data_IF_631001430145
#
_entry.id   IF_631001430145
#
_cell.length_a   1.000
_cell.length_b   1.000
_cell.length_c   1.000
_cell.angle_alpha   90.00
_cell.angle_beta   90.00
_cell.angle_gamma   90.00
#
_symmetry.space_group_name_H-M   'P 1'
#
loop_
_entity.id
_entity.type
_entity.pdbx_description
1 polymer ?
#
# COMPACT_ATOMS: atom_id res chain seq x y z
N UNK A 1 6.75 -6.37 -4.34
CA UNK A 1 6.65 -5.24 -3.61
C UNK A 1 5.42 -4.10 -4.55
N UNK A 2 4.82 -4.50 -4.42
CA UNK A 2 3.12 -4.21 -5.06
C UNK A 2 3.03 -2.58 -4.86
N UNK A 3 2.79 -1.66 -3.77
CA UNK A 3 2.16 -0.73 -4.04
C UNK A 3 3.65 0.14 -4.53
N UNK A 4 4.56 -0.02 -3.88
CA UNK A 4 5.86 0.45 -4.95
C UNK A 4 5.91 0.58 -6.52
N UNK A 5 6.16 -0.57 -7.17
CA UNK A 5 5.61 -0.31 -8.27
C UNK A 5 4.54 0.31 -9.34
N UNK A 6 3.33 0.28 -8.15
CA UNK A 6 2.20 0.96 -8.61
C UNK A 6 2.76 2.34 -8.80
N UNK A 7 2.89 2.77 -7.50
CA UNK A 7 3.53 4.58 -7.81
C UNK A 7 4.30 4.79 -8.71
N UNK A 8 5.42 3.92 -9.45
CA UNK A 8 6.13 4.21 -9.83
C UNK A 8 5.75 4.18 -11.58
N UNK A 9 4.75 3.12 -11.56
CA UNK A 9 4.34 3.42 -12.91
C UNK A 9 2.83 4.49 -12.98
N UNK A 10 2.62 4.67 -12.17
CA UNK A 10 1.71 5.72 -12.68
C UNK A 10 2.81 7.18 -13.07
N UNK A 11 3.55 7.24 -12.67
CA UNK A 11 4.68 8.21 -13.35
C UNK A 11 5.47 8.39 -14.18
N UNK A 12 4.88 7.35 -15.51
CA UNK A 12 5.52 6.74 -16.47
C UNK A 12 5.79 8.11 -17.45
N UNK A 13 6.77 8.54 -17.21
CA UNK A 13 7.22 9.87 -18.06
C UNK A 13 8.91 9.91 -18.06
N UNK A 14 9.33 8.39 -18.81
CA UNK A 14 10.71 8.82 -18.63
C UNK A 14 12.12 8.73 -17.87
N UNK A 15 11.81 9.07 -16.59
CA UNK A 15 12.77 9.08 -15.33
C UNK A 15 12.08 8.92 -14.10
N UNK A 16 12.71 7.95 -13.14
CA UNK A 16 12.04 7.73 -11.93
C UNK A 16 13.08 8.79 -11.45
N UNK A 17 12.22 9.98 -10.30
CA UNK A 17 12.66 10.38 -9.32
C UNK A 17 11.74 10.23 -8.32
N UNK A 18 12.56 10.96 -6.96
CA UNK A 18 11.80 11.15 -5.65
C UNK A 18 10.34 11.23 -5.89
N UNK A 19 10.62 12.51 -6.02
CA UNK A 19 9.34 13.75 -6.56
C UNK A 19 8.65 12.72 -6.94
N UNK A 20 8.83 12.29 -8.10
CA UNK A 20 7.88 11.46 -8.80
C UNK A 20 6.71 10.48 -8.22
N UNK A 21 8.21 9.61 -7.78
CA UNK A 21 7.37 8.49 -6.96
C UNK A 21 6.74 8.89 -5.45
N UNK A 22 6.74 9.81 -5.14
CA UNK A 22 5.64 10.80 -3.95
C UNK A 22 4.51 11.15 -4.62
N UNK A 23 4.60 11.67 -5.77
CA UNK A 23 2.96 12.38 -6.29
C UNK A 23 2.21 10.81 -7.05
N UNK A 24 3.45 10.00 -7.02
CA UNK A 24 2.79 8.50 -8.18
C UNK A 24 2.00 7.60 -7.02
N UNK A 25 2.23 8.08 -5.81
CA UNK A 25 1.66 7.04 -4.62
C UNK A 25 1.05 7.73 -4.00
N UNK A 26 0.60 9.21 -4.32
CA UNK A 26 -0.28 10.09 -3.66
C UNK A 26 -1.99 9.93 -4.58
N UNK A 27 -0.94 9.85 -6.01
CA UNK A 27 -2.26 10.00 -6.87
C UNK A 27 -3.09 8.77 -7.09
N UNK A 28 -2.45 7.27 -6.07
CA UNK A 28 -3.43 6.36 -5.77
C UNK A 28 -4.93 6.26 -5.47
N UNK A 29 -4.89 7.52 -4.68
CA UNK A 29 -6.40 7.38 -3.82
C UNK A 29 -6.85 6.52 -3.19
N UNK A 30 -7.73 6.03 -3.26
CA UNK A 30 -8.88 5.15 -2.40
C UNK A 30 -8.48 4.01 -3.53
N UNK A 31 -8.40 2.84 -3.15
CA UNK A 31 -8.42 1.62 -3.98
C UNK A 31 -8.00 0.13 -2.93
N UNK A 32 -8.96 -0.33 -3.65
CA UNK A 32 -8.32 -2.08 -2.91
C UNK A 32 -7.10 -2.76 -3.78
N UNK A 33 -6.30 -3.13 -2.96
CA UNK A 33 -4.77 -3.85 -3.38
C UNK A 33 -4.78 -5.52 -3.35
N UNK A 34 -6.25 -6.23 -4.07
CA UNK A 34 -5.37 -7.59 -3.42
C UNK A 34 -5.96 -8.14 -2.35
N UNK A 35 -7.39 -7.34 -1.91
CA UNK A 35 -8.39 -7.14 -0.78
C UNK A 35 -7.79 -6.68 0.24
N UNK A 36 -7.09 -5.64 0.10
CA UNK A 36 -6.75 -4.55 1.25
C UNK A 36 -7.01 -3.21 0.67
N UNK A 37 -7.95 -2.58 1.39
CA UNK A 37 -8.47 -1.51 1.22
C UNK A 37 -7.12 -0.32 1.45
N UNK A 38 -6.24 0.36 0.69
CA UNK A 38 -5.48 1.66 0.87
C UNK A 38 -6.15 2.95 0.57
N UNK A 39 -5.66 3.95 1.11
CA UNK A 39 -6.09 5.37 1.24
C UNK A 39 -4.55 5.96 1.00
N UNK A 40 -4.11 6.58 0.03
CA UNK A 40 -3.29 7.49 0.20
C UNK A 40 -3.45 8.69 -0.75
N UNK A 41 -2.91 10.31 -0.15
CA UNK A 41 -3.23 11.44 -0.77
C UNK A 41 -1.97 12.18 -0.56
N UNK A 42 -1.82 13.66 -0.62
CA UNK A 42 -1.00 14.65 -0.36
C UNK A 42 -1.19 14.88 0.91
N UNK A 43 -1.92 14.68 1.81
CA UNK A 43 -2.77 14.93 3.25
C UNK A 43 -2.61 13.04 3.98
N UNK A 44 -2.22 12.60 3.45
CA UNK A 44 -2.61 11.08 4.02
C UNK A 44 -1.55 10.09 3.43
N UNK A 45 -0.45 9.87 4.16
CA UNK A 45 0.64 8.98 4.05
C UNK A 45 0.67 7.29 5.02
N UNK A 46 -0.32 7.61 6.05
CA UNK A 46 -0.76 6.13 6.43
C UNK A 46 -1.66 5.33 5.11
N UNK A 47 -1.00 4.08 4.36
CA UNK A 47 -1.45 3.63 3.31
C UNK A 47 -3.01 2.80 4.23
N UNK A 48 -2.63 1.87 5.17
CA UNK A 48 -3.98 1.38 5.69
C UNK A 48 -3.85 1.57 6.95
N UNK A 49 -4.58 1.34 7.66
CA UNK A 49 -4.72 0.68 9.26
C UNK A 49 -6.04 -0.58 9.31
N UNK A 50 -5.48 -1.27 8.48
CA UNK A 50 -5.77 -2.40 8.88
C UNK A 50 -5.18 -2.92 10.21
N UNK A 51 -6.16 -3.38 11.10
CA UNK A 51 -5.64 -4.35 12.44
C UNK A 51 -6.12 -5.88 12.27
N UNK A 52 -5.40 -7.13 12.36
CA UNK A 52 -5.76 -8.34 12.37
C UNK A 52 -5.15 -8.72 13.81
N UNK A 53 -5.98 -9.52 14.97
CA UNK A 53 -5.52 -10.40 15.93
C UNK A 53 -5.02 -11.95 15.55
N UNK A 54 -4.11 -12.23 15.66
CA UNK A 54 -3.93 -14.11 15.96
C UNK A 54 -2.97 -14.23 16.75
N UNK A 55 -4.06 -15.92 17.06
CA UNK A 55 -3.54 -16.38 18.08
C UNK A 55 -2.73 -17.44 17.58
N UNK A 56 -1.77 -18.08 18.16
CA UNK A 56 -0.75 -19.30 17.85
C UNK A 56 -1.36 -20.53 19.04
N UNK A 57 -2.44 -21.21 18.68
CA UNK A 57 -2.80 -22.54 19.33
C UNK A 57 -1.60 -23.59 19.77
N UNK A 58 -1.53 -24.69 20.30
CA UNK A 58 -0.53 -25.52 20.83
C UNK A 58 -0.50 -26.45 20.23
N UNK A 59 -1.35 -26.68 19.54
CA UNK A 59 -1.56 -27.46 17.81
C UNK A 59 0.08 -26.63 16.87
N UNK A 60 0.21 -25.58 17.26
CA UNK A 60 0.59 -24.77 15.91
C UNK A 60 0.25 -23.50 15.28
N UNK A 61 -1.04 -24.37 15.30
CA UNK A 61 -2.16 -23.13 14.10
C UNK A 61 -2.06 -21.82 14.61
N UNK A 62 -2.46 -21.01 13.38
CA UNK A 62 -2.63 -19.89 13.31
C UNK A 62 -4.46 -19.97 13.19
N UNK A 63 -4.90 -19.16 13.98
CA UNK A 63 -6.23 -18.67 13.93
C UNK A 63 -6.54 -17.06 14.48
N UNK A 64 -6.65 -16.54 13.43
CA UNK A 64 -7.02 -15.10 12.52
C UNK A 64 -8.77 -15.31 12.90
#
# INVERSE_FOLDING_TARGET
ARLLTEGLQREAGRTASREGLVRGLEAIGNQSMGGFAIHLSAGTHVASSFVELSMLTGDGRVRT
#
